data_IF_261134448735
#
_entry.id   IF_261134448735
#
_cell.length_a   1.000
_cell.length_b   1.000
_cell.length_c   1.000
_cell.angle_alpha   90.00
_cell.angle_beta   90.00
_cell.angle_gamma   90.00
#
_symmetry.space_group_name_H-M   'P 1'
#
loop_
_entity.id
_entity.type
_entity.pdbx_description
1 polymer ?
#
# COMPACT_ATOMS: atom_id res chain seq x y z
N UNK A 1 15.21 -3.01 -3.11
CA UNK A 1 15.00 -1.72 -2.44
C UNK A 1 14.30 -0.82 -3.67
N UNK A 2 14.93 -1.14 -4.53
CA UNK A 2 14.85 -0.23 -5.78
C UNK A 2 12.90 -0.35 -6.65
N UNK A 3 12.92 -1.65 -6.08
CA UNK A 3 11.16 -1.98 -6.64
C UNK A 3 10.14 -0.94 -5.67
N UNK A 4 10.88 -0.22 -4.51
CA UNK A 4 9.66 1.00 -3.54
C UNK A 4 9.09 1.86 -4.17
N UNK A 5 10.37 2.24 -5.06
CA UNK A 5 9.93 3.57 -5.95
C UNK A 5 9.45 3.77 -7.24
N UNK A 6 8.90 2.03 -7.87
CA UNK A 6 8.12 2.24 -8.95
C UNK A 6 6.56 2.74 -8.67
N UNK A 7 5.88 2.43 -10.08
CA UNK A 7 4.63 3.17 -9.98
C UNK A 7 3.66 2.19 -9.67
N UNK A 8 4.54 0.74 -9.76
CA UNK A 8 3.15 -0.10 -8.96
C UNK A 8 3.06 -0.42 -7.84
N UNK A 9 2.17 0.40 -7.08
CA UNK A 9 1.89 0.26 -5.29
C UNK A 9 1.44 -0.98 -5.00
N UNK A 10 1.20 -1.85 -5.64
CA UNK A 10 0.66 -3.30 -5.34
C UNK A 10 2.06 -4.13 -4.52
N UNK A 11 2.75 -4.04 -5.81
CA UNK A 11 4.40 -4.93 -5.73
C UNK A 11 4.98 -3.93 -4.57
N UNK A 12 5.31 -3.12 -4.42
CA UNK A 12 6.04 -2.09 -3.66
C UNK A 12 5.65 -2.52 -2.32
N UNK A 13 4.31 -2.51 -1.62
CA UNK A 13 3.69 -2.88 -0.89
C UNK A 13 3.99 -3.93 -0.23
N UNK A 14 3.81 -4.70 -0.77
CA UNK A 14 4.43 -6.94 -0.78
C UNK A 14 6.19 -6.93 -0.70
N UNK A 15 7.07 -5.98 -1.12
CA UNK A 15 8.19 -5.79 -1.26
C UNK A 15 8.27 -5.20 0.58
N UNK A 16 7.83 -3.81 0.68
CA UNK A 16 8.28 -3.17 1.70
C UNK A 16 7.61 -4.12 3.27
N UNK A 17 6.86 -4.95 2.58
CA UNK A 17 6.75 -6.10 3.98
C UNK A 17 7.05 -7.05 4.01
N UNK A 18 7.67 -7.48 3.09
CA UNK A 18 8.69 -8.72 3.16
C UNK A 18 9.71 -7.95 3.85
N UNK A 19 10.14 -6.82 3.08
CA UNK A 19 11.62 -6.58 3.84
C UNK A 19 11.25 -6.33 5.34
N UNK A 20 9.93 -6.10 5.96
CA UNK A 20 9.89 -6.32 7.13
C UNK A 20 10.13 -7.37 8.09
N UNK A 21 9.67 -7.91 7.24
CA UNK A 21 9.77 -9.78 7.98
C UNK A 21 11.13 -10.27 7.67
N UNK A 22 12.05 -9.98 6.75
CA UNK A 22 13.46 -10.41 6.34
C UNK A 22 14.24 -9.52 7.29
N UNK A 23 14.34 -8.33 8.03
CA UNK A 23 15.01 -7.64 8.81
C UNK A 23 14.60 -8.11 10.61
N UNK A 24 13.59 -8.87 10.79
CA UNK A 24 13.64 -9.79 11.74
C UNK A 24 14.07 -10.63 12.05
N UNK A 25 14.07 -11.67 10.77
CA UNK A 25 14.22 -12.96 11.10
C UNK A 25 15.61 -12.93 10.34
N UNK A 26 16.11 -12.30 9.90
CA UNK A 26 17.88 -12.24 9.40
C UNK A 26 18.33 -10.93 9.84
N UNK A 27 19.07 -10.62 11.43
CA UNK A 27 19.44 -9.91 11.93
C UNK A 27 20.96 -9.39 11.34
N UNK A 28 21.70 -10.03 10.89
CA UNK A 28 23.20 -9.81 10.22
C UNK A 28 22.46 -8.69 8.99
N UNK A 29 21.85 -8.87 8.19
CA UNK A 29 21.52 -7.89 6.93
C UNK A 29 20.59 -6.77 7.42
N UNK A 30 20.29 -6.40 9.03
CA UNK A 30 19.79 -5.19 9.69
C UNK A 30 20.42 -3.98 8.98
N UNK A 31 21.57 -3.73 8.92
CA UNK A 31 22.43 -2.41 8.79
C UNK A 31 22.67 -2.28 7.26
N UNK A 32 22.24 -3.33 6.43
CA UNK A 32 22.70 -3.23 4.79
C UNK A 32 21.19 -2.61 4.88
N UNK A 33 20.12 -3.36 5.39
CA UNK A 33 18.85 -2.91 5.37
C UNK A 33 18.24 -2.01 5.46
N UNK A 34 18.62 -1.43 6.62
CA UNK A 34 18.72 0.49 6.92
C UNK A 34 19.21 1.34 6.05
N UNK A 35 20.46 1.44 5.81
CA UNK A 35 21.48 2.08 5.52
C UNK A 35 20.35 2.03 3.60
N UNK A 36 20.13 1.20 3.40
CA UNK A 36 19.57 0.43 1.62
C UNK A 36 18.14 1.45 1.76
N UNK A 37 17.42 1.51 2.53
CA UNK A 37 16.34 1.70 2.97
C UNK A 37 16.29 3.55 3.09
N UNK A 38 16.95 3.75 4.06
CA UNK A 38 17.42 5.36 4.35
C UNK A 38 18.02 5.64 2.73
N UNK A 39 18.57 4.88 2.40
CA UNK A 39 19.73 6.07 0.78
C UNK A 39 18.14 5.84 -0.43
N UNK A 40 17.14 5.06 -0.32
CA UNK A 40 16.51 4.43 -1.30
C UNK A 40 14.79 5.57 -0.59
N UNK A 41 14.71 6.49 0.49
CA UNK A 41 13.52 6.50 0.93
C UNK A 41 13.28 7.66 0.89
N UNK A 42 13.68 8.72 -0.26
CA UNK A 42 13.24 9.82 -0.91
C UNK A 42 12.51 9.54 -2.56
N UNK A 43 12.96 8.67 -2.96
CA UNK A 43 12.00 7.51 -4.34
C UNK A 43 10.72 7.24 -3.78
N UNK A 44 10.26 6.99 -2.73
CA UNK A 44 9.29 6.57 -2.31
C UNK A 44 7.88 7.55 -2.59
N UNK A 45 7.09 7.15 -3.49
CA UNK A 45 5.66 8.37 -3.54
C UNK A 45 4.51 8.05 -3.16
N UNK A 46 4.38 6.16 -2.67
CA UNK A 46 3.12 6.10 -2.65
C UNK A 46 3.32 6.12 -0.61
N UNK A 47 2.08 6.45 -0.25
CA UNK A 47 2.35 6.61 1.46
C UNK A 47 1.81 5.47 2.19
N UNK A 48 1.32 4.68 1.57
CA UNK A 48 1.15 3.36 2.67
C UNK A 48 2.65 2.76 3.01
N UNK A 49 3.73 2.66 1.63
CA UNK A 49 4.96 2.19 1.56
C UNK A 49 5.75 2.83 2.58
N UNK A 50 5.73 4.64 2.02
CA UNK A 50 6.21 5.49 2.94
C UNK A 50 5.75 5.04 4.65
N UNK A 51 4.75 4.64 4.79
CA UNK A 51 4.09 4.43 5.94
C UNK A 51 5.25 3.32 6.92
N UNK A 52 4.70 1.92 6.15
CA UNK A 52 5.50 1.28 6.30
C UNK A 52 7.07 1.16 6.21
N UNK A 53 8.17 1.82 5.47
CA UNK A 53 9.41 2.13 5.31
C UNK A 53 9.93 3.20 7.19
N UNK A 54 8.95 4.07 7.00
CA UNK A 54 8.87 5.00 8.49
C UNK A 54 9.25 4.30 9.63
N UNK A 55 7.63 3.32 9.54
CA UNK A 55 8.26 1.69 10.64
C UNK A 55 9.68 1.48 10.81
N UNK A 56 10.08 0.82 9.61
CA UNK A 56 11.08 0.19 10.02
C UNK A 56 12.54 0.60 10.08
N UNK A 57 12.30 1.65 9.61
CA UNK A 57 13.39 3.10 10.27
C UNK A 57 13.35 3.36 11.62
N UNK A 58 12.25 3.56 12.57
CA UNK A 58 11.71 3.97 13.96
C UNK A 58 12.12 2.58 14.69
N UNK A 59 12.03 1.66 14.55
CA UNK A 59 11.92 0.48 15.33
C UNK A 59 14.23 -0.51 14.88
N UNK A 60 14.02 -0.09 13.62
CA UNK A 60 15.33 -1.05 13.88
C UNK A 60 16.71 0.26 13.57
N UNK A 61 16.62 1.75 13.63
CA UNK A 61 17.71 2.35 13.71
C UNK A 61 18.18 2.22 15.31
N UNK A 62 19.39 1.53 15.40
CA UNK A 62 19.65 1.19 16.97
C UNK A 62 20.78 2.04 17.47
N UNK A 63 21.98 2.51 16.09
CA UNK A 63 22.95 2.84 16.64
C UNK A 63 22.90 4.58 16.91
N UNK A 64 23.47 5.12 17.22
CA UNK A 64 24.01 6.71 17.42
C UNK A 64 23.82 7.13 16.24
N UNK A 65 24.51 7.21 14.56
CA UNK A 65 24.82 7.33 13.77
C UNK A 65 23.64 6.80 12.54
N UNK A 66 22.97 5.47 13.00
CA UNK A 66 21.84 5.24 12.60
C UNK A 66 20.35 6.19 12.65
N UNK A 67 20.11 6.46 14.03
CA UNK A 67 19.29 7.02 14.66
C UNK A 67 19.67 8.68 14.29
N UNK A 68 20.67 8.67 14.25
CA UNK A 68 21.25 10.50 13.52
C UNK A 68 20.40 11.01 11.87
N UNK A 69 21.25 9.56 11.19
CA UNK A 69 21.21 9.35 9.67
C UNK A 69 19.16 9.35 9.35
N UNK A 70 18.10 8.38 10.56
CA UNK A 70 16.78 8.33 10.13
C UNK A 70 16.48 9.57 10.72
N UNK A 71 16.63 10.37 11.61
CA UNK A 71 16.10 11.87 11.63
C UNK A 71 16.26 12.72 10.32
N UNK A 72 17.87 12.62 10.35
CA UNK A 72 18.03 13.42 8.86
C UNK A 72 17.92 13.24 7.81
N UNK A 73 17.09 12.11 7.54
CA UNK A 73 16.46 11.70 6.16
C UNK A 73 15.23 11.79 5.86
N UNK A 74 14.05 11.73 7.34
CA UNK A 74 13.01 12.38 7.19
C UNK A 74 12.97 13.72 7.09
N UNK A 75 13.75 14.40 7.91
CA UNK A 75 14.01 16.11 8.14
C UNK A 75 13.88 16.57 6.35
N UNK A 76 15.04 15.71 5.59
CA UNK A 76 15.46 16.11 4.35
C UNK A 76 13.81 16.22 3.56
N UNK A 77 13.58 14.71 2.97
CA UNK A 77 11.97 14.55 3.01
C UNK A 77 10.91 15.16 2.91
N UNK A 78 11.03 15.89 4.11
CA UNK A 78 9.46 16.90 4.50
C UNK A 78 10.07 18.30 4.15
N UNK A 79 11.18 18.34 3.48
CA UNK A 79 11.55 20.20 3.01
C UNK A 79 12.18 20.83 4.81
N UNK A 80 11.64 22.22 3.85
CA UNK A 80 12.13 23.16 5.41
C UNK A 80 10.93 23.86 5.59
N UNK A 81 11.06 23.80 6.74
CA UNK A 81 9.42 24.40 7.37
C UNK A 81 9.60 26.03 7.88
N UNK A 82 8.31 26.98 8.14
CA UNK A 82 7.00 26.23 8.45
C UNK A 82 6.76 25.71 6.79
N UNK A 83 5.37 24.73 6.41
CA UNK A 83 5.35 24.12 5.91
C UNK A 83 4.08 24.96 5.13
N UNK A 84 3.36 25.94 5.26
CA UNK A 84 2.42 26.94 5.06
C UNK A 84 3.51 28.89 5.69
N UNK A 85 3.35 29.61 4.94
CA UNK A 85 3.45 30.76 5.42
C UNK A 85 2.42 31.52 5.34
N UNK A 86 1.68 32.39 6.20
CA UNK A 86 0.53 32.67 6.58
C UNK A 86 0.26 34.28 5.25
N UNK A 87 1.75 34.71 5.13
CA UNK A 87 1.34 35.85 3.61
C UNK A 87 0.37 35.49 2.77
N UNK A 88 -0.05 34.50 2.51
CA UNK A 88 -1.00 34.05 1.22
C UNK A 88 -2.62 34.43 1.63
N UNK A 89 -2.64 34.66 3.06
CA UNK A 89 -3.86 35.24 3.07
C UNK A 89 -4.47 36.58 2.59
N UNK A 90 -3.12 37.54 2.19
CA UNK A 90 -2.95 38.92 2.26
C UNK A 90 -3.57 39.39 0.97
N UNK A 91 -3.00 38.71 -0.06
CA UNK A 91 -2.95 39.13 -1.74
C UNK A 91 -4.39 38.40 -2.56
N UNK A 92 -5.52 38.41 -2.04
CA UNK A 92 -6.25 37.95 -2.97
C UNK A 92 -8.14 39.26 -2.66
N UNK A 93 -7.03 40.31 -2.29
CA UNK A 93 -8.24 41.46 -2.27
C UNK A 93 -7.34 42.77 -3.14
N UNK A 94 -6.48 43.30 -3.89
CA UNK A 94 -7.00 44.32 -5.20
C UNK A 94 -6.12 44.32 -6.29
N UNK A 95 -6.85 44.11 -7.38
CA UNK A 95 -6.68 44.58 -8.80
C UNK A 95 -8.04 44.31 -9.70
N UNK A 96 -9.19 44.93 -9.57
CA UNK A 96 -9.88 45.25 -10.75
C UNK A 96 -9.58 44.65 -11.72
N UNK A 97 -9.63 43.51 -12.56
CA UNK A 97 -10.20 43.45 -13.90
C UNK A 97 -11.96 43.30 -14.00
N UNK A 98 -12.80 43.54 -14.37
CA UNK A 98 -13.92 42.60 -14.80
C UNK A 98 -13.50 41.41 -15.35
N UNK A 99 -14.66 40.38 -14.79
CA UNK A 99 -15.28 39.59 -16.35
C UNK A 99 -16.16 38.66 -15.15
N UNK A 100 -17.64 39.24 -16.10
CA UNK A 100 -18.87 38.68 -15.43
C UNK A 100 -18.66 37.17 -15.49
N UNK A 101 -19.21 36.31 -14.49
CA UNK A 101 -20.16 35.52 -15.02
C UNK A 101 -21.47 34.56 -13.58
N UNK A 102 -22.01 34.55 -13.54
CA UNK A 102 -23.18 34.53 -12.70
C UNK A 102 -23.36 32.81 -12.44
N UNK A 103 -23.24 32.45 -11.31
CA UNK A 103 -23.78 31.22 -10.90
C UNK A 103 -23.92 31.21 -9.30
N UNK A 104 -25.72 31.52 -9.32
CA UNK A 104 -26.15 31.36 -8.00
C UNK A 104 -26.40 29.56 -7.76
N UNK A 105 -25.56 29.56 -6.06
CA UNK A 105 -25.76 27.88 -5.51
C UNK A 105 -27.62 28.37 -5.29
N UNK A 106 -28.12 27.20 -6.28
CA UNK A 106 -29.33 26.53 -5.98
C UNK A 106 -28.79 25.16 -5.77
N UNK A 107 -29.65 24.63 -4.50
CA UNK A 107 -29.86 23.08 -3.47
C UNK A 107 -30.26 22.72 -4.16
N UNK A 108 -29.27 21.06 -5.23
CA UNK A 108 -29.81 20.38 -5.52
C UNK A 108 -30.40 19.21 -4.96
N UNK A 109 -31.69 18.78 -5.64
CA UNK A 109 -33.02 18.21 -4.84
C UNK A 109 -32.64 16.98 -5.68
N UNK A 110 -32.08 15.88 -4.67
CA UNK A 110 -32.60 14.63 -5.66
C UNK A 110 -34.23 14.36 -5.47
N UNK A 111 -34.83 14.30 -7.10
CA UNK A 111 -35.42 13.61 -7.08
C UNK A 111 -35.82 13.19 -8.42
N UNK A 112 -36.49 12.11 -9.27
CA UNK A 112 -35.99 10.98 -10.81
C UNK A 112 -37.01 12.46 -11.03
N UNK A 113 -36.20 12.71 -12.44
CA UNK A 113 -36.69 13.44 -13.38
C UNK A 113 -37.57 12.80 -14.22
N UNK A 114 -38.85 13.07 -14.68
CA UNK A 114 -39.82 12.42 -15.24
C UNK A 114 -39.76 12.90 -17.21
N UNK A 115 -39.36 12.18 -17.78
CA UNK A 115 -39.18 12.50 -19.39
C UNK A 115 -41.09 13.02 -19.73
N UNK A 116 -40.97 13.41 -20.94
CA UNK A 116 -42.34 13.89 -21.80
C UNK A 116 -42.92 12.56 -22.19
N UNK A 117 -42.58 11.34 -21.81
CA UNK A 117 -43.76 10.25 -22.13
C UNK A 117 -44.35 9.79 -21.04
N UNK A 118 -43.98 10.40 -19.72
CA UNK A 118 -44.63 9.89 -18.25
C UNK A 118 -43.20 8.76 -17.45
N UNK A 119 -42.37 8.45 -18.32
CA UNK A 119 -41.27 7.21 -17.92
C UNK A 119 -40.17 8.23 -16.74
N UNK A 120 -40.16 7.64 -15.46
CA UNK A 120 -39.34 8.09 -14.34
C UNK A 120 -38.16 7.47 -14.81
N UNK A 121 -36.95 8.29 -15.15
CA UNK A 121 -35.54 8.51 -15.00
C UNK A 121 -34.46 8.26 -13.89
N UNK A 122 -34.18 7.42 -13.47
CA UNK A 122 -33.26 7.59 -12.37
C UNK A 122 -31.82 7.36 -12.75
N UNK A 123 -31.31 8.49 -12.58
CA UNK A 123 -30.12 9.28 -12.95
C UNK A 123 -29.15 7.74 -11.88
N UNK A 124 -28.30 6.83 -11.90
CA UNK A 124 -27.64 6.19 -11.87
C UNK A 124 -25.87 7.14 -11.74
N UNK A 125 -26.50 7.47 -10.06
CA UNK A 125 -24.84 8.55 -9.80
C UNK A 125 -23.62 7.83 -9.94
N UNK A 126 -23.16 7.13 -10.92
CA UNK A 126 -21.70 6.96 -10.87
C UNK A 126 -20.85 8.17 -10.49
N UNK A 127 -19.77 8.00 -9.24
CA UNK A 127 -19.25 9.74 -8.83
C UNK A 127 -17.56 8.59 -9.68
N UNK A 128 -17.50 9.26 -10.50
CA UNK A 128 -16.17 8.85 -11.04
C UNK A 128 -15.33 10.41 -10.18
N UNK A 129 -14.65 9.60 -9.45
CA UNK A 129 -13.67 10.55 -8.74
C UNK A 129 -12.82 10.36 -9.51
N UNK A 130 -13.02 11.39 -10.84
CA UNK A 130 -11.64 11.87 -11.84
C UNK A 130 -11.04 12.94 -10.55
N UNK A 131 -9.82 12.15 -10.32
CA UNK A 131 -8.73 13.08 -9.85
C UNK A 131 -8.16 13.67 -10.98
N UNK A 132 -7.71 14.57 -11.01
CA UNK A 132 -7.24 14.97 -12.10
C UNK A 132 -5.84 14.59 -12.21
N UNK A 133 -4.89 13.75 -12.60
CA UNK A 133 -3.58 14.02 -12.71
C UNK A 133 -2.89 15.45 -12.80
N UNK A 134 -3.14 16.00 -11.90
CA UNK A 134 -1.36 16.75 -11.53
C UNK A 134 -0.61 16.87 -12.21
N UNK A 135 -0.19 17.75 -13.54
CA UNK A 135 0.57 17.14 -14.47
C UNK A 135 1.88 17.25 -13.82
N UNK A 136 2.48 16.91 -13.22
CA UNK A 136 4.01 16.77 -12.40
C UNK A 136 5.05 17.45 -13.37
N UNK A 137 5.47 18.36 -13.20
CA UNK A 137 6.05 18.66 -14.11
C UNK A 137 7.67 18.21 -13.94
N UNK A 138 7.82 16.64 -14.38
CA UNK A 138 9.51 16.27 -14.02
C UNK A 138 10.42 17.26 -14.42
N UNK A 139 10.66 18.09 -12.99
CA UNK A 139 11.80 19.20 -12.85
C UNK A 139 11.77 19.76 -11.90
N UNK A 140 11.74 19.15 -10.72
CA UNK A 140 12.55 19.51 -9.64
C UNK A 140 12.62 18.18 -8.42
N UNK A 141 14.17 17.87 -8.36
CA UNK A 141 14.97 16.72 -7.58
C UNK A 141 15.13 16.98 -6.30
N UNK A 142 14.34 18.80 -5.95
CA UNK A 142 13.78 19.10 -4.34
C UNK A 142 12.93 19.25 -3.90
N UNK A 143 12.22 19.16 -4.32
CA UNK A 143 10.38 18.60 -3.33
C UNK A 143 10.28 16.97 -2.37
N UNK A 144 10.86 17.24 -1.34
CA UNK A 144 10.91 15.81 -0.89
C UNK A 144 9.55 15.18 -1.06
N UNK A 145 9.39 13.86 -0.83
CA UNK A 145 8.39 12.95 -0.69
C UNK A 145 7.70 13.31 0.08
N UNK A 146 7.67 13.33 1.15
CA UNK A 146 6.77 13.51 2.28
C UNK A 146 6.12 14.28 2.68
N UNK A 147 6.90 15.69 1.64
CA UNK A 147 6.26 16.60 1.85
C UNK A 147 4.83 16.76 1.11
N UNK A 148 5.58 16.59 -0.37
CA UNK A 148 4.38 16.52 -1.54
C UNK A 148 3.07 15.51 -1.14
N UNK A 149 3.51 14.56 0.05
CA UNK A 149 1.96 13.57 0.29
C UNK A 149 0.97 14.31 1.44
N UNK A 150 1.86 15.30 2.05
CA UNK A 150 1.52 15.98 3.37
C UNK A 150 0.81 17.26 2.26
N UNK A 151 1.55 18.00 1.74
CA UNK A 151 0.37 18.83 0.91
C UNK A 151 -0.29 18.03 -0.22
N UNK A 152 -1.03 17.09 -0.51
CA UNK A 152 -1.99 16.73 -0.99
C UNK A 152 -2.93 16.18 0.52
N UNK A 153 -2.47 16.70 1.30
CA UNK A 153 -3.68 16.34 2.26
C UNK A 153 -3.88 14.92 3.26
N UNK A 154 -2.64 13.68 2.94
CA UNK A 154 -2.44 12.67 3.57
C UNK A 154 -1.90 13.00 4.93
N UNK A 155 -2.73 13.55 6.19
CA UNK A 155 -2.87 13.51 7.16
C UNK A 155 -2.25 11.98 8.43
N UNK A 156 -2.59 11.06 7.63
CA UNK A 156 -2.14 9.71 8.23
C UNK A 156 -0.91 9.53 8.44
N UNK A 157 -0.36 9.84 7.29
CA UNK A 157 1.14 9.48 7.03
C UNK A 157 1.98 10.52 7.80
N UNK A 158 1.42 11.92 8.08
CA UNK A 158 2.14 13.10 9.09
C UNK A 158 1.82 12.44 10.53
N UNK A 159 0.92 11.74 11.04
CA UNK A 159 0.83 11.26 12.13
C UNK A 159 1.90 9.98 12.55
N UNK A 160 2.21 8.62 11.18
CA UNK A 160 3.38 8.02 10.84
C UNK A 160 4.50 8.74 11.43
N UNK A 161 4.65 9.72 10.44
CA UNK A 161 5.78 11.00 10.59
C UNK A 161 6.01 11.30 12.26
N UNK A 162 5.22 11.55 12.93
CA UNK A 162 4.93 11.71 13.70
C UNK A 162 5.52 11.31 15.00
N UNK A 163 5.07 9.59 15.09
CA UNK A 163 5.39 8.79 15.65
C UNK A 163 6.49 8.20 15.46
N UNK A 164 7.33 8.21 14.40
CA UNK A 164 8.37 7.69 13.93
C UNK A 164 9.57 8.48 14.66
N UNK A 165 9.72 9.97 14.25
CA UNK A 165 10.32 11.16 15.19
C UNK A 165 10.72 10.95 16.63
N UNK A 166 9.60 10.68 16.99
CA UNK A 166 9.06 10.14 18.76
C UNK A 166 10.06 8.91 19.08
N UNK A 167 9.70 7.90 18.35
CA UNK A 167 10.28 7.00 18.91
C UNK A 167 12.03 6.82 18.39
N UNK A 168 12.37 7.37 17.36
CA UNK A 168 13.79 7.64 16.87
C UNK A 168 14.44 8.71 18.40
N UNK A 169 13.90 9.89 18.65
CA UNK A 169 13.82 10.59 19.66
C UNK A 169 14.32 10.27 20.89
N UNK A 170 13.37 9.32 21.43
CA UNK A 170 13.49 8.22 22.76
C UNK A 170 14.58 7.52 22.31
N UNK A 171 14.92 6.88 21.33
CA UNK A 171 16.03 6.36 20.97
C UNK A 171 17.55 6.94 21.27
N UNK A 172 17.51 7.96 20.87
CA UNK A 172 18.51 8.76 20.53
C UNK A 172 18.54 9.36 22.15
N UNK A 173 17.84 9.30 23.12
CA UNK A 173 18.24 9.47 24.56
C UNK A 173 18.64 8.39 25.21
N UNK A 174 18.69 7.02 24.70
CA UNK A 174 19.23 6.37 24.92
C UNK A 174 20.79 6.07 25.05
N UNK A 175 21.07 6.64 23.58
CA UNK A 175 22.84 6.08 22.95
C UNK A 175 23.49 7.45 23.10
N UNK A 176 22.49 8.56 23.26
CA UNK A 176 23.50 9.68 22.99
C UNK A 176 23.80 10.36 24.67
N UNK A 177 24.97 10.44 25.19
CA UNK A 177 25.10 11.21 26.11
C UNK A 177 25.60 12.38 26.59
N UNK A 178 25.02 13.55 25.12
CA UNK A 178 24.48 14.85 25.15
C UNK A 178 23.28 15.15 25.18
N UNK A 179 22.71 15.54 26.46
CA UNK A 179 21.93 15.81 26.76
C UNK A 179 21.59 17.10 25.62
N UNK A 180 22.00 17.72 25.20
CA UNK A 180 22.10 19.03 24.35
C UNK A 180 21.84 18.57 23.47
N UNK A 181 22.04 17.69 22.62
CA UNK A 181 21.87 17.03 21.04
C UNK A 181 20.76 16.54 21.43
N UNK A 182 20.18 15.69 21.91
CA UNK A 182 19.10 15.17 22.72
C UNK A 182 17.84 16.03 22.42
N UNK A 183 18.10 17.37 23.18
CA UNK A 183 17.16 18.68 23.42
C UNK A 183 17.16 19.50 21.97
N UNK A 184 17.90 19.41 21.51
CA UNK A 184 18.44 19.88 19.84
C UNK A 184 17.33 19.02 19.10
N UNK A 185 17.54 17.70 19.19
CA UNK A 185 16.64 17.20 18.12
C UNK A 185 15.46 16.91 18.63
N UNK A 186 14.53 16.92 19.76
CA UNK A 186 13.69 16.97 20.52
C UNK A 186 12.46 18.05 20.06
N UNK A 187 13.58 19.33 20.17
CA UNK A 187 12.83 20.50 19.92
C UNK A 187 12.18 20.55 18.12
N UNK A 188 13.71 20.37 17.55
CA UNK A 188 13.17 20.32 15.89
C UNK A 188 12.08 19.33 15.61
N UNK A 189 11.98 18.14 16.26
CA UNK A 189 10.71 16.99 16.04
C UNK A 189 9.15 18.04 16.46
N UNK A 190 9.44 18.72 17.56
CA UNK A 190 8.01 19.31 18.28
C UNK A 190 7.79 20.36 16.76
N UNK A 191 9.03 21.44 16.64
CA UNK A 191 8.57 22.38 15.65
C UNK A 191 7.89 21.52 14.57
N UNK A 192 8.46 20.12 14.02
CA UNK A 192 8.14 19.46 12.72
C UNK A 192 6.54 19.24 12.88
N UNK A 193 6.05 18.92 14.29
CA UNK A 193 4.90 18.20 14.34
C UNK A 193 3.45 19.42 14.24
N UNK A 194 4.35 20.28 15.12
CA UNK A 194 3.08 21.60 15.18
C UNK A 194 3.07 22.07 14.06
N UNK A 195 4.63 22.35 13.29
CA UNK A 195 3.66 22.85 11.78
C UNK A 195 2.90 21.80 11.18
N UNK A 196 2.77 20.60 11.28
CA UNK A 196 1.94 19.33 10.80
C UNK A 196 0.41 19.91 10.85
N UNK A 197 0.22 20.30 12.79
CA UNK A 197 -1.31 20.24 12.54
C UNK A 197 -1.40 22.11 12.63
N UNK A 198 -0.35 22.99 12.00
CA UNK A 198 -0.77 24.36 11.63
C UNK A 198 -0.99 23.79 10.16
N UNK A 199 -0.18 23.35 9.37
CA UNK A 199 -0.90 22.68 8.11
C UNK A 199 -2.40 22.48 7.98
N UNK A 200 -2.74 21.54 8.65
CA UNK A 200 -3.67 20.87 9.08
C UNK A 200 -5.35 21.19 9.11
N UNK A 201 -4.94 22.41 10.20
CA UNK A 201 -5.69 23.26 10.57
C UNK A 201 -6.14 24.63 10.06
N UNK A 202 -5.19 24.71 9.05
CA UNK A 202 -5.33 25.68 7.93
C UNK A 202 -6.44 25.41 6.78
N UNK A 203 -7.02 26.62 6.12
CA UNK A 203 -7.95 26.88 5.22
C UNK A 203 -7.50 26.43 3.53
N UNK A 204 -5.67 26.12 3.61
CA UNK A 204 -5.22 25.91 2.76
C UNK A 204 -5.48 24.52 1.69
N UNK A 205 -5.58 23.09 2.58
CA UNK A 205 -5.76 22.36 2.21
C UNK A 205 -7.75 22.20 2.01
N UNK A 206 -8.00 21.48 0.80
CA UNK A 206 -9.40 20.96 0.91
C UNK A 206 -10.08 19.66 1.89
N UNK A 207 -9.28 19.08 2.67
CA UNK A 207 -9.84 18.62 3.68
C UNK A 207 -9.01 19.12 4.97
N UNK A 208 -9.57 19.34 6.35
CA UNK A 208 -8.92 19.47 7.48
C UNK A 208 -8.05 18.29 7.75
N UNK A 209 -7.21 18.28 8.69
CA UNK A 209 -6.81 17.23 9.08
C UNK A 209 -8.21 15.90 9.95
N UNK A 210 -7.67 15.09 9.76
CA UNK A 210 -8.79 14.32 10.80
C UNK A 210 -8.59 13.86 12.24
N UNK A 211 -9.48 13.69 13.14
CA UNK A 211 -9.22 13.69 14.63
C UNK A 211 -8.36 12.87 15.24
N UNK A 212 -8.11 11.79 14.74
CA UNK A 212 -7.27 10.46 15.12
C UNK A 212 -6.03 10.95 14.64
N UNK A 213 -5.37 11.17 13.75
CA UNK A 213 -4.17 12.14 13.32
C UNK A 213 -3.83 13.08 14.29
N UNK A 214 -4.59 14.08 14.23
CA UNK A 214 -4.61 15.04 15.29
C UNK A 214 -4.40 14.74 16.71
N UNK A 215 -5.14 14.09 17.16
CA UNK A 215 -4.78 13.40 18.71
C UNK A 215 -3.77 12.27 18.66
N UNK A 216 -2.81 11.63 17.44
CA UNK A 216 -2.17 11.19 17.63
C UNK A 216 -0.53 11.86 17.15
N UNK A 217 -0.87 12.88 16.54
CA UNK A 217 0.05 13.74 17.07
C UNK A 217 0.62 14.51 17.86
N UNK A 218 -0.66 15.15 18.63
CA UNK A 218 -0.64 15.43 20.03
C UNK A 218 -0.49 14.39 21.09
N UNK A 219 -0.79 13.45 21.30
CA UNK A 219 0.00 12.53 21.92
C UNK A 219 1.68 12.34 22.01
N UNK A 220 2.30 12.30 20.85
CA UNK A 220 4.00 12.41 20.53
C UNK A 220 4.18 13.87 20.82
N UNK A 221 3.68 14.65 20.54
CA UNK A 221 4.23 15.91 21.38
C UNK A 221 4.32 16.26 23.02
N UNK A 222 2.81 15.45 23.50
CA UNK A 222 2.66 15.69 25.17
C UNK A 222 4.48 14.13 25.53
N UNK A 223 4.29 13.23 25.05
CA UNK A 223 5.07 12.09 25.38
C UNK A 223 7.00 12.88 25.26
N UNK A 224 6.66 13.65 24.14
CA UNK A 224 8.13 14.24 23.99
C UNK A 224 8.21 15.66 25.19
N UNK A 225 7.24 16.14 25.30
CA UNK A 225 7.31 17.22 26.70
C UNK A 225 7.97 16.10 28.04
N UNK A 226 6.85 15.08 27.97
CA UNK A 226 6.91 14.50 29.41
C UNK A 226 7.35 12.84 29.54
N UNK A 227 8.65 12.88 28.98
CA UNK A 227 9.25 11.31 29.11
C UNK A 227 8.84 10.40 30.29
N UNK A 228 7.65 9.87 30.87
CA UNK A 228 7.91 8.69 31.63
C UNK A 228 8.18 7.59 31.11
N UNK A 229 9.26 6.85 32.07
CA UNK A 229 10.24 6.03 31.88
C UNK A 229 9.20 4.49 31.14
N UNK A 230 7.85 4.37 31.96
CA UNK A 230 7.04 3.18 31.38
C UNK A 230 6.66 3.05 30.17
N UNK A 231 6.20 4.67 29.68
CA UNK A 231 5.77 4.97 28.27
C UNK A 231 6.81 4.54 27.14
N UNK A 232 7.78 4.73 27.84
CA UNK A 232 9.21 4.85 27.24
C UNK A 232 9.36 3.33 27.02
N UNK A 233 9.30 2.53 27.68
CA UNK A 233 8.85 1.21 27.61
C UNK A 233 8.09 0.35 26.45
N UNK A 234 7.49 0.98 26.89
CA UNK A 234 5.86 0.75 25.50
C UNK A 234 6.44 1.37 24.41
N UNK A 235 6.78 1.94 24.34
CA UNK A 235 7.13 2.81 23.10
C UNK A 235 8.45 1.66 21.85
N UNK A 236 9.39 1.74 23.01
CA UNK A 236 10.64 1.34 22.29
C UNK A 236 10.55 -0.29 22.04
N UNK A 237 9.96 -1.02 23.18
CA UNK A 237 9.64 -2.60 23.29
C UNK A 237 8.62 -3.18 23.36
N UNK A 238 7.62 -2.74 23.47
CA UNK A 238 6.44 -3.51 23.45
C UNK A 238 5.52 -3.51 22.44
N UNK A 239 6.19 -2.62 21.24
CA UNK A 239 5.08 -2.78 19.57
C UNK A 239 6.38 -3.09 19.52
N UNK A 240 7.64 -3.62 19.06
CA UNK A 240 8.32 -4.88 18.77
C UNK A 240 8.26 -6.23 19.16
N UNK A 241 7.93 -6.12 20.11
CA UNK A 241 7.78 -7.49 21.18
C UNK A 241 5.74 -8.38 20.04
N UNK A 242 5.51 -7.26 20.14
CA UNK A 242 4.26 -7.73 19.64
C UNK A 242 4.67 -7.95 18.25
N UNK A 243 4.97 -7.50 17.11
CA UNK A 243 5.69 -7.92 15.84
C UNK A 243 6.30 -9.19 15.92
N UNK A 244 7.33 -9.20 16.80
CA UNK A 244 7.70 -10.50 17.12
C UNK A 244 6.68 -11.68 16.90
N UNK A 245 6.19 -11.91 18.17
CA UNK A 245 5.11 -12.91 18.53
C UNK A 245 4.45 -12.40 17.48
N UNK A 246 3.71 -11.70 16.51
CA UNK A 246 2.95 -11.54 15.31
C UNK A 246 3.55 -12.63 14.27
N UNK A 247 5.11 -12.64 14.05
CA UNK A 247 6.27 -13.54 13.26
C UNK A 247 5.94 -14.66 13.56
N UNK A 248 6.30 -15.21 15.26
CA UNK A 248 6.34 -16.52 15.46
C UNK A 248 5.20 -17.23 15.24
N UNK A 249 4.14 -16.53 15.30
CA UNK A 249 2.34 -17.45 14.91
C UNK A 249 2.47 -17.67 14.04
N UNK A 250 2.62 -16.70 12.53
CA UNK A 250 2.86 -16.53 11.29
C UNK A 250 3.22 -18.06 11.13
N UNK A 251 4.76 -18.04 11.31
CA UNK A 251 5.71 -19.04 10.96
C UNK A 251 4.78 -20.46 11.52
N UNK A 252 4.39 -20.62 12.73
CA UNK A 252 3.77 -21.47 13.43
C UNK A 252 3.00 -21.99 12.23
N UNK A 253 2.11 -21.55 12.02
CA UNK A 253 0.80 -22.01 11.02
C UNK A 253 1.33 -22.29 9.73
N UNK A 254 2.23 -21.56 8.97
CA UNK A 254 2.54 -22.09 7.93
C UNK A 254 2.81 -23.41 7.75
N UNK A 255 4.14 -24.00 9.26
CA UNK A 255 4.44 -25.33 9.22
C UNK A 255 3.78 -26.22 9.61
N UNK A 256 2.61 -25.91 10.47
CA UNK A 256 1.14 -26.65 10.66
C UNK A 256 1.00 -26.88 9.16
N UNK A 257 0.17 -26.11 8.41
CA UNK A 257 -0.06 -25.96 7.07
C UNK A 257 0.47 -26.84 5.94
N UNK A 258 2.20 -26.92 6.20
CA UNK A 258 3.64 -27.48 5.26
C UNK A 258 3.20 -29.32 6.05
N UNK A 259 3.22 -29.41 7.90
CA UNK A 259 3.26 -30.65 8.22
C UNK A 259 1.71 -31.20 7.89
N UNK A 260 0.36 -30.38 7.83
CA UNK A 260 -1.28 -31.17 7.51
C UNK A 260 -0.91 -31.60 5.86
N UNK A 261 -0.10 -30.80 4.89
CA UNK A 261 -0.22 -31.10 3.47
C UNK A 261 0.95 -32.44 3.27
N UNK A 262 1.56 -32.43 4.21
CA UNK A 262 2.75 -33.73 3.96
C UNK A 262 2.27 -34.91 4.55
N UNK A 263 1.22 -34.88 5.69
CA UNK A 263 0.27 -36.30 6.08
C UNK A 263 -0.45 -36.28 5.21
N UNK A 264 -1.42 -35.60 4.43
CA UNK A 264 -2.34 -35.62 3.01
C UNK A 264 -1.75 -36.46 2.64
N UNK A 265 -0.12 -36.70 2.35
CA UNK A 265 0.79 -37.04 0.95
C UNK A 265 0.31 -38.74 1.52
N UNK A 266 -0.32 -39.48 2.34
CA UNK A 266 -0.34 -41.11 2.79
C UNK A 266 -1.66 -41.20 1.93
N UNK A 267 -1.84 -41.52 0.47
CA UNK A 267 -2.94 -42.37 0.06
C UNK A 267 -3.01 -43.26 0.43
N UNK A 268 -5.06 -43.46 1.11
CA UNK A 268 -5.19 -44.50 1.87
C UNK A 268 -5.20 -45.48 0.62
N UNK A 269 -5.57 -47.32 0.85
CA UNK A 269 -5.34 -47.99 0.03
C UNK A 269 -6.68 -48.30 -1.16
N UNK A 270 -7.82 -47.48 -0.80
CA UNK A 270 -8.86 -47.55 -1.02
C UNK A 270 -9.12 -46.08 -2.12
N UNK A 271 -8.21 -45.12 -1.72
CA UNK A 271 -7.86 -44.25 -2.80
C UNK A 271 -8.19 -44.39 -4.25
N UNK A 272 -9.04 -43.47 -4.76
CA UNK A 272 -9.42 -43.84 -6.36
C UNK A 272 -7.82 -43.16 -7.35
N UNK A 273 -7.42 -44.31 -7.98
CA UNK A 273 -5.99 -44.55 -8.67
C UNK A 273 -6.50 -42.82 -10.25
N UNK A 274 -5.97 -42.22 -10.26
CA UNK A 274 -6.05 -41.41 -12.03
C UNK A 274 -5.52 -42.13 -12.90
N UNK A 275 -6.60 -42.14 -14.00
CA UNK A 275 -6.23 -42.92 -14.77
C UNK A 275 -5.07 -42.61 -15.63
N UNK A 276 -4.06 -41.46 -15.93
CA UNK A 276 -2.81 -41.59 -16.35
C UNK A 276 -1.64 -42.06 -15.61
N UNK A 277 -2.18 -42.84 -14.63
CA UNK A 277 -0.70 -43.63 -13.62
C UNK A 277 -0.95 -44.91 -14.18
N UNK A 278 -2.00 -45.15 -15.22
CA UNK A 278 -2.05 -46.61 -15.09
C UNK A 278 -1.39 -46.72 -17.51
N UNK A 279 -1.51 -45.51 -17.80
CA UNK A 279 -0.83 -45.25 -19.39
C UNK A 279 0.66 -45.28 -18.82
N UNK A 280 1.19 -46.28 -20.07
CA UNK A 280 2.33 -46.07 -20.14
C UNK A 280 3.45 -45.19 -20.31
N UNK A 281 4.44 -45.17 -19.36
CA UNK A 281 5.68 -43.86 -19.58
C UNK A 281 6.25 -43.70 -20.57
N UNK A 282 6.23 -44.40 -21.98
CA UNK A 282 7.13 -44.44 -22.86
C UNK A 282 7.45 -43.18 -23.52
N UNK A 283 8.22 -42.31 -22.95
CA UNK A 283 8.63 -40.80 -23.09
C UNK A 283 8.19 -39.86 -23.11
N UNK A 284 6.85 -40.29 -22.38
CA UNK A 284 5.79 -38.93 -22.43
C UNK A 284 6.40 -37.86 -21.10
N UNK A 285 6.36 -37.11 -20.72
CA UNK A 285 5.91 -36.25 -19.86
C UNK A 285 5.26 -36.28 -18.95
N UNK A 286 4.88 -35.64 -17.26
CA UNK A 286 3.71 -36.07 -16.95
C UNK A 286 2.45 -35.34 -17.42
N UNK A 287 2.47 -33.66 -18.04
CA UNK A 287 1.79 -33.09 -18.82
C UNK A 287 1.16 -33.89 -20.23
N UNK A 288 1.78 -34.33 -20.40
CA UNK A 288 1.27 -35.16 -22.06
C UNK A 288 0.66 -36.20 -21.61
N UNK A 289 0.78 -36.86 -20.41
CA UNK A 289 0.02 -38.35 -19.72
C UNK A 289 -1.69 -37.67 -19.40
N UNK A 290 -1.47 -36.79 -18.66
CA UNK A 290 -2.52 -36.04 -18.35
C UNK A 290 -3.54 -35.79 -19.63
N UNK A 291 -2.96 -34.89 -20.74
CA UNK A 291 -3.68 -34.74 -21.55
C UNK A 291 -4.26 -35.43 -22.68
N UNK A 292 -3.58 -36.56 -22.72
CA UNK A 292 -3.81 -37.30 -23.42
C UNK A 292 -4.77 -38.60 -22.83
N UNK A 293 -5.11 -38.73 -21.92
CA UNK A 293 -6.20 -39.26 -20.63
C UNK A 293 -7.23 -38.52 -20.88
N UNK A 294 -6.96 -37.32 -20.88
CA UNK A 294 -8.73 -36.25 -20.64
C UNK A 294 -9.01 -36.29 -22.13
N UNK A 295 -7.95 -36.35 -23.66
CA UNK A 295 -8.89 -36.53 -24.67
C UNK A 295 -9.42 -37.29 -24.75
N UNK A 296 -8.84 -39.07 -24.51
CA UNK A 296 -9.57 -40.10 -24.31
C UNK A 296 -10.76 -40.27 -23.66
N UNK A 297 -10.82 -39.49 -22.51
CA UNK A 297 -11.98 -39.42 -21.88
C UNK A 297 -12.98 -38.28 -22.29
N UNK A 298 -12.74 -37.20 -23.55
CA UNK A 298 -13.41 -36.64 -24.04
C UNK A 298 -13.93 -37.26 -24.97
N UNK A 299 -13.70 -38.02 -25.82
CA UNK A 299 -14.20 -38.88 -27.00
C UNK A 299 -14.50 -40.12 -26.62
N UNK A 300 -14.41 -40.78 -24.93
CA UNK A 300 -15.18 -41.62 -24.54
C UNK A 300 -16.69 -41.50 -24.49
N UNK A 301 -16.81 -40.18 -23.63
CA UNK A 301 -17.95 -39.27 -23.56
C UNK A 301 -18.89 -38.81 -24.78
N UNK A 302 -18.14 -38.85 -25.50
CA UNK A 302 -18.90 -38.50 -26.87
C UNK A 302 -18.56 -36.62 -27.03
N UNK A 303 -17.88 -35.82 -26.11
CA UNK A 303 -18.18 -34.75 -26.35
C UNK A 303 -17.66 -34.40 -27.25
N UNK A 304 -17.25 -34.62 -28.38
CA UNK A 304 -16.32 -34.51 -29.67
C UNK A 304 -17.40 -34.56 -30.94
N UNK A 305 -18.81 -35.23 -30.48
CA UNK A 305 -19.94 -35.33 -31.51
C UNK A 305 -20.58 -33.87 -31.66
N UNK A 306 -20.33 -32.72 -31.54
CA UNK A 306 -20.39 -31.65 -31.68
C UNK A 306 -20.08 -31.10 -32.91
N UNK A 307 -19.51 -31.93 -34.07
CA UNK A 307 -18.56 -31.23 -35.76
C UNK A 307 -19.71 -30.94 -36.47
N UNK A 308 -19.56 -29.35 -36.77
CA UNK A 308 -20.23 -28.85 -37.56
C UNK A 308 -20.53 -29.61 -39.11
N UNK A 309 -20.31 -30.67 -39.53
CA UNK A 309 -20.77 -31.32 -40.21
C UNK A 309 -21.37 -32.24 -41.71
N UNK A 310 -22.80 -32.70 -40.10
CA UNK A 310 -24.01 -33.17 -40.73
C UNK A 310 -24.43 -32.36 -41.38
N UNK A 311 -24.66 -31.56 -41.70
CA UNK A 311 -25.54 -31.52 -43.27
C UNK A 311 -24.99 -31.87 -44.75
N UNK A 312 -23.49 -31.85 -44.71
CA UNK A 312 -23.26 -32.52 -45.75
C UNK A 312 -23.52 -34.05 -46.19
N UNK A 313 -23.64 -34.80 -45.03
CA UNK A 313 -24.19 -36.26 -45.03
C UNK A 313 -25.46 -37.05 -46.14
N UNK A 314 -26.27 -36.14 -46.26
CA UNK A 314 -27.57 -35.89 -46.54
C UNK A 314 -27.74 -35.33 -47.67
N UNK A 315 -26.38 -34.81 -48.68
CA UNK A 315 -26.24 -34.44 -50.24
C UNK A 315 -26.56 -35.55 -50.99
N UNK A 316 -26.24 -37.01 -50.93
CA UNK A 316 -26.30 -37.97 -51.67
C UNK A 316 -27.24 -38.77 -51.71
N UNK A 317 -28.63 -37.80 -52.63
CA UNK A 317 -29.83 -38.77 -52.81
C UNK A 317 -29.65 -39.33 -54.30
N UNK A 318 -29.49 -40.83 -54.22
CA UNK A 318 -29.18 -41.18 -55.56
C UNK A 318 -30.88 -41.50 -55.93
N UNK A 319 -31.14 -40.89 -57.34
CA UNK A 319 -32.43 -40.84 -57.76
C UNK A 319 -31.99 -42.66 -58.47
N UNK A 320 -33.83 -43.43 -57.63
CA UNK A 320 -34.07 -44.57 -58.09
C UNK A 320 -35.07 -44.52 -58.91
N UNK A 321 -35.54 -43.73 -60.07
CA UNK A 321 -36.11 -44.12 -60.95
C UNK A 321 -36.60 -45.28 -61.77
N UNK A 322 -36.74 -46.33 -61.79
CA UNK A 322 -36.62 -47.28 -62.85
C UNK A 322 -37.50 -47.36 -64.08
N UNK A 323 -36.81 -48.17 -65.26
CA UNK A 323 -36.81 -48.37 -66.32
C UNK A 323 -38.54 -48.64 -66.63
N UNK A 324 -39.55 -48.44 -66.52
CA UNK A 324 -40.05 -49.04 -68.10
C UNK A 324 -40.96 -48.02 -68.68
#
# INVERSE_FOLDING_TARGET
MDFLGYNNVASAIDVVVFVREIIETNPKSRVSIVTRLLDTFYQIRAALVCSCALWIIGEYCLFLSEVESGIATIKQCLGDLPFYSISEEGEANDSSKKSQQINSTTVSSRRPAVLADGTYATQSAASETVFSPATVVQGSLSTGNLRSLLLTGDFFLGAVVACTLTKLILRLEEVQPSKVEVNKATTNALLIMVSMIQLGQSSVLPHPIDNDSYDRIILCIRLLCNTGNEVRKIWLNSCHESFVTMLSDKQLRETEEIKAKAQISHSQPDDLIDFYHLKSRRGMSQLELEDAVHDDLKRATGEFVKDENDANRLNRVLQLTGFK
#
